data_IF_015030662693
#
_entry.id   IF_015030662693
#
_cell.length_a   1.000
_cell.length_b   1.000
_cell.length_c   1.000
_cell.angle_alpha   90.00
_cell.angle_beta   90.00
_cell.angle_gamma   90.00
#
_symmetry.space_group_name_H-M   'P 1'
#
loop_
_entity.id
_entity.type
_entity.pdbx_description
1 polymer ?
#
# COMPACT_ATOMS: atom_id res chain seq x y z
N UNK A 1 40.51 57.58 -1.30
CA UNK A 1 40.76 56.12 -1.40
C UNK A 1 39.98 54.72 -0.77
N UNK A 2 39.86 54.83 0.19
CA UNK A 2 39.81 53.58 1.23
C UNK A 2 37.84 53.83 1.09
N UNK A 3 37.21 54.78 0.87
CA UNK A 3 35.66 53.98 1.10
C UNK A 3 35.09 53.40 0.25
N UNK A 4 35.78 53.65 -1.10
CA UNK A 4 35.16 53.11 -2.22
C UNK A 4 35.46 51.00 -1.91
N UNK A 5 36.50 50.52 -1.56
CA UNK A 5 36.92 49.28 -1.27
C UNK A 5 36.08 48.73 -0.58
N UNK A 6 35.07 49.37 0.93
CA UNK A 6 34.45 49.40 1.83
C UNK A 6 33.15 48.64 1.21
N UNK A 7 32.79 49.30 0.08
CA UNK A 7 31.38 48.99 -0.41
C UNK A 7 31.50 47.81 -1.21
N UNK A 8 32.28 47.74 -1.40
CA UNK A 8 32.77 46.28 -2.69
C UNK A 8 32.46 44.91 -1.99
N UNK A 9 33.56 45.07 -0.59
CA UNK A 9 33.63 44.17 0.49
C UNK A 9 32.36 44.04 0.89
N UNK A 10 30.84 45.08 1.36
CA UNK A 10 30.08 44.52 1.77
C UNK A 10 28.96 43.53 0.86
N UNK A 11 29.38 44.38 -0.46
CA UNK A 11 28.24 43.59 -1.76
C UNK A 11 28.56 42.20 -2.02
N UNK A 12 29.63 41.64 -1.64
CA UNK A 12 30.26 40.31 -1.74
C UNK A 12 29.87 39.99 -0.48
N UNK A 13 30.20 40.43 0.64
CA UNK A 13 29.58 39.65 1.60
C UNK A 13 27.69 39.86 2.21
N UNK A 14 27.06 40.36 1.37
CA UNK A 14 25.77 39.75 1.05
C UNK A 14 25.97 39.05 0.09
N UNK A 15 26.23 38.67 -1.07
CA UNK A 15 26.41 37.95 -2.28
C UNK A 15 26.79 36.58 -1.55
N UNK A 16 27.65 36.32 -1.01
CA UNK A 16 28.17 35.07 -0.18
C UNK A 16 27.23 34.70 0.75
N UNK A 17 26.75 35.56 1.65
CA UNK A 17 25.43 35.29 3.05
C UNK A 17 23.90 34.88 2.03
N UNK A 18 24.37 35.63 0.78
CA UNK A 18 22.81 34.98 -0.13
C UNK A 18 22.97 33.99 -0.67
N UNK A 19 23.90 33.47 -1.37
CA UNK A 19 24.63 32.16 -1.60
C UNK A 19 24.31 31.07 -0.99
N UNK A 20 24.71 31.12 0.56
CA UNK A 20 24.68 30.14 2.04
C UNK A 20 23.30 30.26 2.31
N UNK A 21 22.49 30.90 2.14
CA UNK A 21 20.70 30.42 2.25
C UNK A 21 20.13 30.20 1.04
N UNK A 22 20.61 30.03 0.20
CA UNK A 22 19.74 29.39 -1.51
C UNK A 22 20.19 27.94 -0.93
N UNK A 23 21.67 27.38 -0.96
CA UNK A 23 22.18 26.31 -0.37
C UNK A 23 21.40 25.69 0.98
N UNK A 24 21.22 26.62 1.86
CA UNK A 24 20.91 25.92 2.94
C UNK A 24 19.14 25.57 2.50
N UNK A 25 18.63 26.06 2.02
CA UNK A 25 17.23 26.12 1.64
C UNK A 25 16.88 24.83 1.04
N UNK A 26 17.88 24.73 0.14
CA UNK A 26 17.65 23.54 -1.21
C UNK A 26 17.79 22.24 -0.24
N UNK A 27 18.50 22.15 0.60
CA UNK A 27 18.87 20.91 1.40
C UNK A 27 17.75 21.06 2.49
N UNK A 28 17.18 21.88 3.12
CA UNK A 28 15.97 21.72 3.86
C UNK A 28 14.93 21.18 3.03
N UNK A 29 14.26 21.51 2.06
CA UNK A 29 13.49 21.11 0.66
C UNK A 29 13.81 19.70 0.35
N UNK A 30 15.12 19.40 0.31
CA UNK A 30 15.47 17.92 -0.28
C UNK A 30 15.39 17.01 0.72
N UNK A 31 15.43 17.23 2.04
CA UNK A 31 15.55 16.52 3.31
C UNK A 31 14.22 16.26 3.61
N UNK A 32 13.00 17.22 3.42
CA UNK A 32 11.71 16.92 3.86
C UNK A 32 11.03 16.48 3.06
N UNK A 33 11.30 16.31 1.63
CA UNK A 33 10.71 15.84 0.92
C UNK A 33 11.12 14.03 0.56
N UNK A 34 12.14 13.59 1.34
CA UNK A 34 13.05 12.45 1.73
C UNK A 34 12.21 11.82 2.85
N UNK A 35 12.16 12.49 3.96
CA UNK A 35 11.55 12.20 5.39
C UNK A 35 9.88 11.77 4.56
N UNK A 36 9.29 12.37 4.23
CA UNK A 36 8.28 11.93 3.62
C UNK A 36 8.01 10.93 2.61
N UNK A 37 8.90 10.77 1.92
CA UNK A 37 8.68 9.39 1.08
C UNK A 37 9.34 7.88 2.10
N UNK A 38 10.09 8.42 2.64
CA UNK A 38 10.29 7.75 3.87
C UNK A 38 9.22 7.06 4.44
N UNK A 39 8.63 7.78 5.43
CA UNK A 39 7.20 7.46 5.58
C UNK A 39 6.17 6.90 4.99
N UNK A 40 5.80 6.94 3.82
CA UNK A 40 4.82 6.84 2.83
C UNK A 40 5.47 5.04 2.71
N UNK A 41 6.92 4.78 2.53
CA UNK A 41 7.44 3.87 2.02
C UNK A 41 6.96 2.58 3.22
N UNK A 42 7.53 3.32 4.52
CA UNK A 42 7.14 2.30 5.90
C UNK A 42 5.27 1.93 6.07
N UNK A 43 4.68 3.60 5.82
CA UNK A 43 3.56 2.72 5.40
C UNK A 43 2.93 2.22 4.82
N UNK A 44 3.15 1.88 3.34
CA UNK A 44 3.07 0.90 2.18
C UNK A 44 3.88 -0.44 2.71
N UNK A 45 4.66 -0.29 3.44
CA UNK A 45 5.48 -1.71 4.01
C UNK A 45 4.46 -2.23 4.97
N UNK A 46 3.71 -1.51 6.23
CA UNK A 46 3.33 -2.50 7.26
C UNK A 46 1.90 -2.43 6.65
N UNK A 47 1.19 -1.83 5.88
CA UNK A 47 0.21 -2.11 4.96
C UNK A 47 0.24 -3.49 4.44
N UNK A 48 1.21 -4.07 3.35
CA UNK A 48 1.40 -4.97 3.30
C UNK A 48 1.49 -6.56 3.80
N UNK A 49 2.48 -6.03 4.88
CA UNK A 49 2.49 -6.79 6.26
C UNK A 49 1.18 -7.56 7.26
N UNK A 50 0.22 -6.43 6.92
CA UNK A 50 -0.93 -6.69 8.08
C UNK A 50 -2.19 -7.55 6.48
N UNK A 51 -1.85 -6.97 5.21
CA UNK A 51 -2.53 -7.62 4.42
C UNK A 51 -2.03 -9.16 4.13
N UNK A 52 -0.79 -9.71 4.53
CA UNK A 52 -0.35 -10.91 3.91
C UNK A 52 -0.35 -11.78 5.32
N UNK A 53 -0.56 -10.66 6.67
CA UNK A 53 -1.05 -11.91 7.73
C UNK A 53 -2.74 -12.25 7.65
N UNK A 54 -3.51 -11.18 7.32
CA UNK A 54 -4.81 -11.49 6.69
C UNK A 54 -4.89 -12.66 6.14
N UNK A 55 -4.48 -12.84 4.73
CA UNK A 55 -4.36 -13.59 3.79
C UNK A 55 -3.99 -15.50 4.49
N UNK A 56 -2.60 -14.93 5.57
CA UNK A 56 -2.27 -16.47 5.88
C UNK A 56 -3.36 -16.81 6.77
N UNK A 57 -3.97 -15.75 7.46
CA UNK A 57 -5.07 -16.56 8.71
C UNK A 57 -6.44 -17.07 7.77
N UNK A 58 -6.55 -16.25 6.39
CA UNK A 58 -7.72 -17.15 5.67
C UNK A 58 -7.17 -18.47 5.44
N UNK A 59 -5.83 -18.86 5.23
CA UNK A 59 -5.62 -19.71 4.35
C UNK A 59 -5.74 -20.44 5.70
N UNK A 60 -5.38 -20.60 6.80
CA UNK A 60 -4.99 -21.17 8.28
C UNK A 60 -7.10 -22.07 8.73
N UNK A 61 -7.85 -20.73 7.99
CA UNK A 61 -9.22 -20.94 8.33
C UNK A 61 -9.31 -21.97 7.36
N UNK A 62 -9.31 -22.26 6.46
CA UNK A 62 -9.94 -23.08 5.53
C UNK A 62 -9.14 -24.49 5.35
N UNK A 63 -8.03 -24.15 5.81
CA UNK A 63 -6.86 -25.40 5.69
C UNK A 63 -7.44 -26.85 7.29
N UNK A 64 -8.17 -25.60 8.19
CA UNK A 64 -8.90 -26.57 9.19
C UNK A 64 -10.30 -26.40 8.89
N UNK A 65 -10.91 -26.11 8.15
CA UNK A 65 -12.44 -26.65 8.07
C UNK A 65 -12.42 -27.80 6.89
N UNK A 66 -11.35 -27.98 6.01
CA UNK A 66 -10.97 -29.41 5.05
C UNK A 66 -10.69 -30.45 5.65
N UNK A 67 -10.10 -30.21 7.14
CA UNK A 67 -9.97 -31.42 8.06
C UNK A 67 -11.12 -31.92 8.74
N UNK A 68 -12.42 -30.86 8.89
CA UNK A 68 -13.21 -31.11 9.78
C UNK A 68 -14.69 -31.21 9.04
N UNK A 69 -14.82 -30.74 7.73
CA UNK A 69 -15.98 -31.07 6.63
C UNK A 69 -15.08 -31.13 5.03
N UNK A 70 -16.06 -32.62 4.68
CA UNK A 70 -15.71 -32.80 2.94
C UNK A 70 -16.62 -31.81 2.19
N UNK A 71 -18.10 -31.28 3.00
CA UNK A 71 -18.81 -30.52 2.05
C UNK A 71 -18.51 -29.20 2.63
N UNK A 72 -18.40 -27.98 1.79
CA UNK A 72 -18.38 -26.90 1.92
C UNK A 72 -19.68 -25.77 2.13
N UNK A 73 -19.92 -25.12 3.08
CA UNK A 73 -21.53 -24.58 2.95
C UNK A 73 -21.32 -23.09 3.82
N UNK A 74 -22.59 -22.25 3.94
CA UNK A 74 -22.51 -21.05 4.28
C UNK A 74 -22.67 -20.84 5.46
N UNK A 75 -22.69 -21.66 6.43
CA UNK A 75 -22.89 -21.45 7.78
C UNK A 75 -21.70 -22.07 8.40
N UNK A 76 -20.42 -22.08 8.04
CA UNK A 76 -19.13 -22.62 8.49
C UNK A 76 -18.19 -21.19 8.80
N UNK A 77 -17.39 -21.65 9.66
CA UNK A 77 -16.41 -20.40 10.19
C UNK A 77 -15.80 -19.39 9.33
N UNK A 78 -15.28 -20.18 7.89
CA UNK A 78 -14.92 -19.37 6.91
C UNK A 78 -15.77 -18.27 5.91
N UNK A 79 -17.49 -18.69 6.12
CA UNK A 79 -17.56 -17.81 5.40
C UNK A 79 -18.87 -16.72 6.28
N UNK A 80 -18.45 -16.59 7.76
CA UNK A 80 -18.67 -15.42 8.75
C UNK A 80 -17.91 -13.95 7.81
N UNK A 81 -18.84 -13.14 8.13
CA UNK A 81 -17.89 -11.94 8.06
C UNK A 81 -16.96 -11.69 8.97
N UNK A 82 -16.01 -11.37 8.98
CA UNK A 82 -15.21 -10.56 10.40
C UNK A 82 -15.22 -9.48 10.37
N UNK A 83 -15.33 -8.80 11.96
CA UNK A 83 -15.37 -8.14 12.47
C UNK A 83 -14.37 -6.91 12.29
N UNK A 84 -14.47 -5.48 11.71
CA UNK A 84 -13.14 -4.85 11.41
C UNK A 84 -12.04 -4.84 13.02
N UNK A 85 -11.17 -5.01 11.97
CA UNK A 85 -9.61 -5.29 13.16
C UNK A 85 -9.05 -4.38 13.40
N UNK A 86 -9.19 -3.37 14.46
CA UNK A 86 -8.12 -2.11 14.36
C UNK A 86 -7.12 -2.80 14.64
N UNK A 87 -5.85 -1.78 13.45
CA UNK A 87 -4.85 -2.04 13.12
C UNK A 87 -4.32 -0.54 13.60
N UNK A 88 -2.74 -0.17 13.77
CA UNK A 88 -2.13 0.93 13.97
C UNK A 88 -2.38 2.16 13.42
N UNK A 89 -2.80 1.94 12.24
CA UNK A 89 -3.16 3.14 11.42
C UNK A 89 -4.30 3.10 10.43
N UNK A 90 -5.68 2.15 10.74
CA UNK A 90 -6.99 1.90 10.45
C UNK A 90 -7.07 0.68 10.73
N UNK A 91 -7.87 0.27 9.55
CA UNK A 91 -8.83 -1.24 10.31
C UNK A 91 -8.70 -2.35 9.36
N UNK A 92 -8.16 -3.66 9.32
CA UNK A 92 -8.28 -4.84 8.67
C UNK A 92 -9.63 -5.01 8.36
N UNK A 93 -10.46 -5.13 7.03
CA UNK A 93 -11.64 -5.83 7.01
C UNK A 93 -11.61 -6.56 5.65
N UNK A 94 -12.17 -8.04 6.03
CA UNK A 94 -12.13 -9.31 4.74
C UNK A 94 -13.09 -10.13 5.22
N UNK A 95 -13.21 -10.87 4.05
CA UNK A 95 -14.53 -11.79 3.64
C UNK A 95 -13.47 -13.25 3.09
N UNK A 96 -14.03 -13.76 3.10
CA UNK A 96 -13.86 -15.18 1.98
C UNK A 96 -14.98 -15.59 1.28
N UNK A 97 -15.17 -15.65 -0.06
CA UNK A 97 -16.04 -15.58 -0.40
C UNK A 97 -15.75 -17.11 -1.38
N UNK A 98 -17.28 -17.77 -1.51
CA UNK A 98 -16.48 -19.39 -2.47
C UNK A 98 -17.17 -18.98 -3.91
N UNK A 99 -16.25 -18.86 -5.00
CA UNK A 99 -16.37 -19.00 -6.52
C UNK A 99 -16.74 -19.88 -6.88
N UNK A 100 -16.82 -21.13 -6.64
CA UNK A 100 -17.33 -21.87 -7.35
C UNK A 100 -19.05 -22.00 -7.51
N UNK A 101 -19.65 -21.01 -6.90
CA UNK A 101 -21.13 -21.18 -6.77
C UNK A 101 -21.66 -20.21 -8.14
N UNK A 102 -20.14 -19.57 -8.83
CA UNK A 102 -20.67 -18.66 -9.50
C UNK A 102 -20.45 -19.15 -11.22
N UNK A 103 -20.92 -18.64 -12.30
CA UNK A 103 -20.86 -19.00 -13.89
C UNK A 103 -19.43 -18.55 -14.48
N UNK A 104 -18.79 -19.73 -14.88
CA UNK A 104 -17.50 -19.20 -15.18
C UNK A 104 -17.73 -18.90 -17.02
N UNK A 105 -17.13 -17.18 -17.15
CA UNK A 105 -17.85 -16.93 -18.30
C UNK A 105 -16.66 -17.50 -19.12
N UNK A 106 -15.66 -17.98 -19.04
CA UNK A 106 -14.53 -18.74 -20.05
C UNK A 106 -15.46 -19.71 -20.56
N UNK A 107 -16.15 -20.94 -19.69
CA UNK A 107 -16.79 -22.12 -20.04
C UNK A 107 -17.74 -21.67 -21.50
N UNK A 108 -17.76 -20.79 -21.60
CA UNK A 108 -18.78 -20.33 -22.70
C UNK A 108 -18.25 -20.35 -24.66
N UNK A 109 -16.90 -20.10 -23.98
CA UNK A 109 -16.12 -20.79 -25.32
C UNK A 109 -14.91 -21.63 -25.02
N UNK A 110 -15.31 -23.11 -25.55
CA UNK A 110 -14.66 -23.97 -25.67
C UNK A 110 -13.68 -24.77 -27.16
N UNK A 111 -12.25 -24.26 -27.44
CA UNK A 111 -11.50 -24.54 -28.19
C UNK A 111 -11.83 -23.40 -29.33
N UNK A 112 -12.51 -21.99 -29.59
CA UNK A 112 -12.60 -21.11 -30.46
C UNK A 112 -13.86 -20.88 -30.97
N UNK A 113 -15.07 -22.13 -30.28
CA UNK A 113 -16.60 -22.44 -30.60
C UNK A 113 -17.54 -21.78 -29.69
N UNK A 114 -18.45 -21.69 -29.69
CA UNK A 114 -19.51 -20.83 -28.71
C UNK A 114 -20.24 -22.57 -27.50
N UNK A 115 -19.85 -22.73 -26.72
CA UNK A 115 -20.06 -23.87 -26.09
C UNK A 115 -21.58 -24.00 -25.61
N UNK A 116 -22.65 -24.40 -26.75
CA UNK A 116 -24.30 -24.44 -26.54
C UNK A 116 -24.59 -24.96 -25.47
N UNK A 117 -24.01 -25.75 -24.48
CA UNK A 117 -24.11 -26.51 -23.50
C UNK A 117 -24.25 -25.95 -22.02
N UNK A 118 -23.37 -24.48 -22.09
CA UNK A 118 -23.57 -23.36 -21.20
C UNK A 118 -24.12 -22.10 -21.37
N UNK A 119 -25.19 -22.05 -22.39
CA UNK A 119 -25.94 -21.03 -22.65
C UNK A 119 -27.74 -21.58 -21.96
#
# INVERSE_FOLDING_TARGET
MITRERGVAIVLAIGVVAMAAMVATAIVVSQSTWARQLELTAEHAQARSVLQAGADWARAVLSDDRRLSSVDHLEEPWALRLPPMPVENGELVGQIEDQQGLFNVNNLVADGKVNAAQL
#
